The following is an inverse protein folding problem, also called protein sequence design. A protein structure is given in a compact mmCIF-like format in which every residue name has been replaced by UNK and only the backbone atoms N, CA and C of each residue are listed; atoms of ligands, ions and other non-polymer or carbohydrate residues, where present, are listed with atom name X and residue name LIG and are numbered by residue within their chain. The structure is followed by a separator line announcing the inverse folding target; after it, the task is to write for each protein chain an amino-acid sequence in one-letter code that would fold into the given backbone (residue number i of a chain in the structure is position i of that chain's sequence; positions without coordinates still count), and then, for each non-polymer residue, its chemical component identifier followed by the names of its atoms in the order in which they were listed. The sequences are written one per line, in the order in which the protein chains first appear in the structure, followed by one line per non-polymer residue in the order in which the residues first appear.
data_IF_847201827025
#
_entry.id   IF_847201827025
#
_cell.length_a   1.000
_cell.length_b   1.000
_cell.length_c   1.000
_cell.angle_alpha   90.00
_cell.angle_beta   90.00
_cell.angle_gamma   90.00
#
_symmetry.space_group_name_H-M   'P 1'
#
loop_
_entity.id
_entity.type
_entity.pdbx_description
1 polymer ?
#
# COMPACT_ATOMS: atom_id res chain seq x y z
N UNK A 1 -22.44 -2.75 20.51
CA UNK A 1 -21.05 -2.97 22.14
C UNK A 1 -21.05 -0.97 22.24
N UNK A 2 -20.55 -1.35 23.37
CA UNK A 2 -20.35 0.11 23.80
C UNK A 2 -18.81 0.55 23.36
N UNK A 3 -18.45 1.68 23.11
CA UNK A 3 -17.59 1.81 22.40
C UNK A 3 -15.85 2.03 23.64
N UNK A 4 -14.94 1.49 23.73
CA UNK A 4 -13.79 1.14 24.40
C UNK A 4 -13.67 2.76 25.03
N UNK A 5 -13.01 3.05 26.28
CA UNK A 5 -13.31 4.13 26.67
C UNK A 5 -11.67 4.63 26.68
N UNK A 6 -11.41 5.66 25.52
CA UNK A 6 -9.66 5.64 25.37
C UNK A 6 -9.33 7.18 25.50
N UNK A 7 -9.45 7.33 27.08
CA UNK A 7 -8.67 8.95 26.99
C UNK A 7 -7.97 9.38 26.73
N UNK A 8 -6.85 8.63 26.29
CA UNK A 8 -5.57 8.94 25.70
C UNK A 8 -5.59 9.71 24.30
N UNK A 9 -6.54 9.57 23.61
CA UNK A 9 -6.96 9.84 22.12
C UNK A 9 -6.99 11.57 22.50
N UNK A 10 -7.78 12.34 23.45
CA UNK A 10 -7.09 13.61 23.36
C UNK A 10 -5.85 13.95 23.68
N UNK A 11 -4.72 13.24 24.62
CA UNK A 11 -3.51 13.82 24.92
C UNK A 11 -2.66 13.43 23.85
N UNK A 12 -2.75 12.87 22.66
CA UNK A 12 -2.20 12.10 21.53
C UNK A 12 -2.20 13.93 20.52
N UNK A 13 -3.10 14.84 21.12
CA UNK A 13 -3.24 16.36 19.97
C UNK A 13 -2.73 17.03 21.11
N UNK A 14 -2.46 16.84 22.38
CA UNK A 14 -1.52 17.72 23.10
C UNK A 14 -0.82 18.66 22.86
N UNK A 15 -0.35 19.98 22.99
CA UNK A 15 0.66 21.13 22.55
C UNK A 15 2.23 20.39 23.42
N UNK A 16 1.91 19.70 24.54
CA UNK A 16 2.84 19.34 25.67
C UNK A 16 3.56 18.18 24.99
N UNK A 17 4.87 17.89 23.96
CA UNK A 17 5.62 16.77 24.15
C UNK A 17 5.50 15.83 24.66
N UNK A 18 5.61 15.55 25.86
CA UNK A 18 5.77 14.64 27.22
C UNK A 18 4.03 14.30 27.67
N UNK A 19 3.22 15.26 27.12
CA UNK A 19 1.97 14.48 27.12
C UNK A 19 2.04 13.32 25.80
N UNK A 20 1.75 14.00 24.82
CA UNK A 20 1.92 13.03 23.92
C UNK A 20 2.83 11.94 23.68
N UNK A 21 4.21 11.98 24.20
CA UNK A 21 4.79 10.65 24.46
C UNK A 21 4.31 9.58 25.36
N UNK A 22 3.94 10.23 26.22
CA UNK A 22 2.78 9.30 27.17
C UNK A 22 1.45 8.74 27.00
N UNK A 23 0.78 9.49 26.03
CA UNK A 23 -0.32 8.71 25.58
C UNK A 23 -0.17 8.13 24.53
N UNK A 24 0.78 8.10 23.69
CA UNK A 24 1.57 7.21 22.66
C UNK A 24 1.93 6.01 23.14
N UNK A 25 2.38 5.47 24.63
CA UNK A 25 2.68 4.81 25.25
C UNK A 25 1.75 3.60 25.38
N UNK A 26 0.86 4.38 26.20
CA UNK A 26 -0.87 4.18 26.58
C UNK A 26 -1.32 3.30 25.67
N UNK A 27 -1.15 4.15 24.26
CA UNK A 27 -1.61 3.58 22.76
C UNK A 27 -1.03 2.02 22.35
N UNK A 28 0.00 2.06 22.56
CA UNK A 28 1.06 0.85 22.22
C UNK A 28 0.77 -0.11 23.55
N UNK A 29 0.14 -0.18 25.06
CA UNK A 29 0.08 -0.97 25.64
C UNK A 29 -1.70 -1.27 25.50
N UNK A 30 -2.58 -0.53 24.91
CA UNK A 30 -3.93 -0.78 24.39
C UNK A 30 -4.00 -1.70 23.25
N UNK A 31 -3.29 -1.43 22.23
CA UNK A 31 -3.03 -2.05 21.06
C UNK A 31 -2.65 -3.41 21.19
N UNK A 32 -1.51 -3.43 21.87
CA UNK A 32 -0.80 -5.20 22.55
C UNK A 32 -1.80 -5.73 23.42
N UNK A 33 -2.83 -5.43 23.30
CA UNK A 33 -4.07 -6.65 24.55
C UNK A 33 -4.74 -6.62 23.34
N UNK A 34 -4.69 -8.13 22.85
CA UNK A 34 -5.21 -8.95 21.78
C UNK A 34 -6.60 -8.89 22.57
N UNK A 35 -7.45 -9.34 23.19
CA UNK A 35 -8.67 -8.91 23.66
C UNK A 35 -9.21 -7.36 23.09
N UNK A 36 -8.50 -6.31 23.29
CA UNK A 36 -9.11 -5.03 23.23
C UNK A 36 -9.10 -4.86 21.72
N UNK A 37 -7.84 -5.30 20.93
CA UNK A 37 -7.62 -5.03 19.52
C UNK A 37 -8.00 -5.80 18.41
N UNK A 38 -8.56 -6.79 18.74
CA UNK A 38 -9.83 -7.82 18.22
C UNK A 38 -11.16 -7.49 18.07
N UNK A 39 -11.66 -6.37 19.03
CA UNK A 39 -12.51 -5.76 18.83
C UNK A 39 -13.04 -4.17 18.81
N UNK A 40 -11.89 -4.02 18.51
CA UNK A 40 -11.88 -2.86 17.73
C UNK A 40 -12.80 -2.36 16.44
N UNK A 41 -14.11 -1.05 16.88
CA UNK A 41 -14.59 -0.99 15.76
C UNK A 41 -13.72 -0.27 14.68
N UNK A 42 -14.88 -0.10 13.35
CA UNK A 42 -13.66 0.83 12.17
C UNK A 42 -14.12 2.14 13.03
N UNK A 43 -15.26 2.45 13.46
CA UNK A 43 -15.07 4.26 14.28
C UNK A 43 -13.75 4.53 15.67
N UNK A 44 -13.58 3.40 15.87
CA UNK A 44 -12.79 3.41 16.78
C UNK A 44 -11.36 3.05 16.83
N UNK A 45 -11.20 2.95 15.49
CA UNK A 45 -9.73 2.75 14.41
C UNK A 45 -10.10 4.63 13.88
N UNK A 46 -10.59 4.71 13.41
CA UNK A 46 -10.83 6.20 12.92
C UNK A 46 -10.51 6.70 14.04
N UNK A 47 -10.87 7.38 15.02
CA UNK A 47 -10.45 7.92 16.44
C UNK A 47 -9.32 8.04 16.51
N UNK A 48 -8.72 6.52 16.52
CA UNK A 48 -7.13 6.47 17.00
C UNK A 48 -6.64 7.05 16.00
N UNK A 49 -6.53 6.46 14.74
CA UNK A 49 -5.77 7.12 13.49
C UNK A 49 -6.08 8.82 13.93
N UNK A 50 -6.82 9.45 13.62
CA UNK A 50 -7.09 11.18 13.92
C UNK A 50 -6.28 11.47 14.95
N UNK A 51 -6.51 10.61 15.92
CA UNK A 51 -5.23 11.00 17.17
C UNK A 51 -3.87 11.01 16.74
N UNK A 52 -3.33 10.19 16.52
CA UNK A 52 -1.86 9.78 15.74
C UNK A 52 -2.17 10.93 14.58
N UNK A 53 -2.60 11.37 13.65
CA UNK A 53 -2.05 11.99 12.70
C UNK A 53 -2.33 13.46 13.21
N UNK A 54 -3.53 13.57 14.13
CA UNK A 54 -2.53 15.35 15.16
C UNK A 54 -1.29 15.43 16.17
N UNK A 55 -0.96 13.90 16.20
CA UNK A 55 0.25 13.78 17.08
C UNK A 55 1.30 13.94 16.34
N UNK A 56 1.44 13.33 14.83
CA UNK A 56 2.13 14.12 14.06
C UNK A 56 2.43 15.54 13.78
N UNK A 57 0.56 15.96 13.55
CA UNK A 57 0.62 17.52 12.83
C UNK A 57 1.57 18.17 13.89
N UNK A 58 1.50 18.15 15.30
CA UNK A 58 2.04 18.78 16.56
C UNK A 58 3.35 18.52 16.85
N UNK A 59 3.81 18.10 15.94
CA UNK A 59 5.80 17.71 15.68
C UNK A 59 6.34 18.48 15.08
N UNK A 60 7.15 19.37 15.40
CA UNK A 60 7.94 20.17 14.25
C UNK A 60 9.35 20.18 14.27
N UNK A 61 9.68 19.28 15.22
CA UNK A 61 11.28 19.06 15.35
C UNK A 61 11.64 17.92 14.33
N UNK A 62 12.88 17.85 13.07
CA UNK A 62 13.01 16.96 12.30
C UNK A 62 13.19 15.60 12.93
N UNK A 63 14.25 15.62 13.41
CA UNK A 63 14.38 13.89 14.44
C UNK A 63 13.20 13.69 14.92
N UNK A 64 12.49 14.26 16.04
CA UNK A 64 11.38 13.72 16.22
C UNK A 64 10.06 13.05 15.44
N UNK A 65 10.03 13.84 14.47
CA UNK A 65 9.13 13.53 13.31
C UNK A 65 9.68 12.15 12.81
N UNK A 66 10.88 11.66 12.49
CA UNK A 66 11.39 10.62 11.89
C UNK A 66 11.16 9.40 12.65
N UNK A 67 11.21 9.48 14.09
CA UNK A 67 11.48 9.06 14.73
C UNK A 67 9.56 8.49 15.28
N UNK A 68 8.73 9.48 15.48
CA UNK A 68 7.26 9.24 15.03
C UNK A 68 6.87 8.15 14.41
N UNK A 69 7.28 8.99 12.74
CA UNK A 69 6.82 8.37 11.40
C UNK A 69 7.07 6.78 12.05
N UNK A 70 8.31 6.25 12.03
CA UNK A 70 8.66 4.86 12.63
C UNK A 70 7.90 4.19 13.50
N UNK A 71 7.48 4.87 14.99
CA UNK A 71 7.04 4.41 15.91
C UNK A 71 5.60 4.09 15.40
N UNK A 72 4.24 4.76 14.62
CA UNK A 72 3.38 4.91 14.36
C UNK A 72 3.28 3.54 13.06
N UNK A 73 4.02 3.57 11.73
CA UNK A 73 4.72 2.56 11.16
C UNK A 73 4.76 1.01 11.92
N UNK A 74 5.72 0.93 12.71
CA UNK A 74 5.39 -0.28 14.04
C UNK A 74 4.18 -0.78 14.73
N UNK A 75 3.79 -0.12 14.68
CA UNK A 75 2.32 -0.21 15.38
C UNK A 75 1.59 -1.32 14.67
N UNK A 76 1.63 -1.59 13.39
CA UNK A 76 1.46 -2.70 12.64
C UNK A 76 1.70 -4.36 13.29
N UNK A 77 2.73 -4.08 14.45
CA UNK A 77 3.99 -5.17 14.79
C UNK A 77 3.07 -6.07 15.98
N UNK A 78 2.69 -4.87 16.49
CA UNK A 78 2.46 -5.11 18.22
C UNK A 78 0.65 -5.22 18.12
N UNK A 79 -0.10 -5.62 17.03
CA UNK A 79 -1.25 -5.53 17.02
C UNK A 79 -1.53 -7.69 16.50
N UNK A 80 -2.70 -8.16 16.70
CA UNK A 80 -3.02 -9.07 16.84
C UNK A 80 -3.16 -9.29 15.22
N UNK A 81 -2.97 -10.31 14.39
CA UNK A 81 -3.07 -10.56 13.28
C UNK A 81 -4.34 -9.89 12.36
N UNK A 82 -5.45 -10.87 12.70
CA UNK A 82 -6.41 -10.32 12.82
C UNK A 82 -7.23 -8.84 12.88
N UNK A 83 -6.49 -8.44 13.63
CA UNK A 83 -6.72 -6.15 13.91
C UNK A 83 -6.11 -5.61 12.49
N UNK A 84 -4.68 -6.38 11.94
CA UNK A 84 -3.79 -5.61 11.18
C UNK A 84 -4.52 -4.79 9.70
N UNK A 85 -5.54 -5.59 9.41
CA UNK A 85 -5.97 -5.07 8.35
C UNK A 85 -7.06 -4.11 7.96
N UNK A 86 -7.85 -4.27 9.71
CA UNK A 86 -8.88 -2.79 9.80
C UNK A 86 -7.92 -1.61 10.27
N UNK A 87 -6.87 -1.95 10.89
CA UNK A 87 -5.94 -0.77 11.10
C UNK A 87 -5.35 -0.28 10.25
N UNK A 88 -4.88 -0.70 8.90
CA UNK A 88 -4.31 -0.17 7.92
C UNK A 88 -5.39 0.30 6.88
N UNK A 89 -6.69 -0.09 7.01
CA UNK A 89 -7.68 0.87 6.25
C UNK A 89 -8.01 2.11 7.43
N UNK A 90 -8.00 1.98 8.74
CA UNK A 90 -8.46 3.28 9.10
C UNK A 90 -7.12 4.39 9.12
N UNK A 91 -6.07 3.64 8.84
CA UNK A 91 -4.36 4.62 8.12
C UNK A 91 -5.08 5.51 6.66
N UNK A 92 -5.59 4.36 5.64
CA UNK A 92 -5.94 4.93 4.35
C UNK A 92 -6.98 5.73 4.54
N UNK A 93 -7.56 5.49 4.87
CA UNK A 93 -9.23 6.50 4.99
C UNK A 93 -8.99 7.95 5.91
N UNK A 94 -7.85 7.79 6.62
CA UNK A 94 -7.94 9.04 7.67
C UNK A 94 -6.86 9.98 6.69
N UNK A 95 -5.57 9.49 6.34
CA UNK A 95 -4.70 9.53 4.93
C UNK A 95 -5.49 10.50 3.71
N UNK A 96 -6.61 9.78 3.46
CA UNK A 96 -7.49 9.93 2.22
C UNK A 96 -8.38 11.45 2.68
N UNK A 97 -8.97 11.09 3.60
CA UNK A 97 -9.86 12.41 4.12
C UNK A 97 -9.04 13.64 4.54
N UNK A 98 -8.14 13.40 5.28
CA UNK A 98 -7.40 14.50 5.45
C UNK A 98 -6.15 14.93 4.48
N UNK A 99 -5.58 14.64 3.66
CA UNK A 99 -4.38 15.17 2.21
C UNK A 99 -4.96 16.69 2.01
N UNK A 100 -5.68 16.89 1.51
CA UNK A 100 -5.94 18.19 0.93
C UNK A 100 -6.01 19.32 2.20
N UNK A 101 -6.31 19.24 3.12
CA UNK A 101 -5.49 20.20 4.44
C UNK A 101 -4.19 19.86 4.94
N UNK A 102 -3.84 19.70 4.27
CA UNK A 102 -2.48 19.44 5.13
C UNK A 102 -1.73 20.72 4.00
N UNK A 103 -1.11 21.36 4.78
CA UNK A 103 -0.15 22.44 4.04
C UNK A 103 1.32 22.14 3.48
N UNK A 104 1.59 23.21 2.82
CA UNK A 104 3.15 22.43 2.19
C UNK A 104 4.31 22.66 3.25
N UNK A 105 4.33 23.02 4.13
CA UNK A 105 4.93 22.98 5.12
C UNK A 105 4.94 21.88 6.26
N UNK A 106 3.91 21.38 6.20
CA UNK A 106 3.66 19.95 6.99
C UNK A 106 3.91 18.71 6.00
N UNK A 107 3.73 19.02 4.93
CA UNK A 107 3.84 17.71 3.67
C UNK A 107 4.34 16.53 4.10
N UNK A 108 6.27 17.16 4.14
CA UNK A 108 6.91 16.75 4.05
C UNK A 108 7.16 15.29 5.10
N UNK A 109 6.27 15.53 6.32
CA UNK A 109 6.59 14.41 6.89
C UNK A 109 5.53 13.49 7.32
N UNK A 110 4.09 14.23 6.31
CA UNK A 110 3.24 13.36 6.50
C UNK A 110 3.58 12.22 5.08
N UNK A 111 4.44 12.85 4.04
CA UNK A 111 4.97 11.72 2.77
C UNK A 111 6.20 10.56 3.84
N UNK A 112 6.83 10.96 4.58
CA UNK A 112 7.35 10.50 5.46
C UNK A 112 6.97 9.10 6.24
N UNK A 113 5.67 9.68 6.78
CA UNK A 113 4.68 8.80 7.38
C UNK A 113 4.40 7.86 6.42
N UNK A 114 3.76 7.79 5.33
CA UNK A 114 2.99 6.98 4.22
C UNK A 114 3.97 6.25 3.79
N UNK A 115 5.33 6.55 3.57
CA UNK A 115 6.63 5.65 3.15
C UNK A 115 6.97 4.45 3.99
N UNK A 116 6.72 5.05 4.89
CA UNK A 116 6.96 3.83 6.35
C UNK A 116 5.66 3.39 6.78
N UNK A 117 5.07 3.35 6.42
CA UNK A 117 3.44 2.57 6.85
C UNK A 117 3.32 1.64 5.70
N UNK A 118 3.58 2.21 4.37
CA UNK A 118 4.11 1.26 2.93
C UNK A 118 5.00 0.19 3.46
N UNK A 119 6.23 0.60 3.49
CA UNK A 119 7.19 -0.10 3.96
C UNK A 119 7.20 -1.00 5.01
N UNK A 120 6.60 -0.91 6.30
CA UNK A 120 5.89 -1.58 7.72
C UNK A 120 4.76 -2.69 7.16
N UNK A 121 3.83 -2.19 6.11
CA UNK A 121 3.03 -3.33 5.64
C UNK A 121 3.93 -4.43 4.65
N UNK A 122 5.00 -3.61 3.71
CA UNK A 122 5.41 -4.74 2.71
C UNK A 122 6.60 -5.89 3.41
N UNK A 123 7.03 -4.96 4.73
CA UNK A 123 8.04 -6.18 5.72
C UNK A 123 6.89 -7.07 5.87
N UNK A 124 5.56 -6.76 6.83
CA UNK A 124 5.03 -7.52 7.39
C UNK A 124 4.25 -8.72 6.89
N UNK A 125 4.34 -8.44 4.97
CA UNK A 125 4.09 -9.71 4.24
C UNK A 125 4.91 -10.96 4.27
N UNK A 126 6.15 -10.67 4.68
CA UNK A 126 7.33 -12.01 5.03
C UNK A 126 6.74 -13.06 6.38
N UNK A 127 5.86 -12.41 6.93
CA UNK A 127 4.87 -13.71 8.06
C UNK A 127 6.02 -13.49 9.35
N UNK A 128 7.20 -13.40 9.49
CA UNK A 128 7.70 -13.22 10.85
C UNK A 128 7.18 -11.99 11.65
N UNK A 129 6.64 -12.74 13.05
CA UNK A 129 6.52 -11.54 13.84
C UNK A 129 7.04 -10.70 14.66
N UNK A 130 8.46 -10.92 14.33
CA UNK A 130 9.23 -10.29 15.21
C UNK A 130 9.67 -8.96 13.42
N UNK A 131 9.75 -8.29 13.31
CA UNK A 131 9.83 -6.95 12.69
C UNK A 131 10.42 -6.16 13.52
N UNK A 132 11.70 -6.74 14.31
CA UNK A 132 12.84 -5.89 14.76
C UNK A 132 13.91 -6.21 14.89
N UNK A 133 14.57 -7.32 13.18
CA UNK A 133 15.43 -7.13 12.88
C UNK A 133 16.00 -6.16 11.98
N UNK A 134 17.11 -5.10 13.18
CA UNK A 134 17.96 -3.93 12.83
C UNK A 134 17.62 -3.09 11.58
N UNK A 135 17.11 -1.95 11.71
CA UNK A 135 17.45 -0.83 10.70
C UNK A 135 18.98 -0.11 10.46
N UNK A 136 19.77 -0.94 11.65
CA UNK A 136 21.49 -0.53 11.48
C UNK A 136 22.20 -1.35 11.23
N UNK A 137 21.85 -2.82 9.79
CA UNK A 137 22.69 -3.64 10.02
C UNK A 137 23.27 -3.49 8.40
N UNK A 138 22.90 -2.02 7.62
CA UNK A 138 23.41 -1.81 6.31
C UNK A 138 24.85 -1.54 5.99
N UNK A 139 25.69 -1.93 7.58
CA UNK A 139 27.22 -1.73 7.34
C UNK A 139 27.48 -3.21 7.98
N UNK A 140 27.81 -4.47 7.25
CA UNK A 140 29.06 -5.17 7.14
C UNK A 140 29.02 -6.37 6.61
N UNK A 141 29.14 -6.76 6.07
CA UNK A 141 30.46 -7.32 5.22
C UNK A 141 30.62 -9.09 5.72
N UNK A 142 30.15 -9.91 5.55
CA UNK A 142 30.87 -11.34 5.80
C UNK A 142 30.91 -12.18 7.01
N UNK A 143 29.99 -13.06 6.99
CA UNK A 143 30.78 -14.27 7.21
C UNK A 143 30.05 -15.54 7.48
N UNK A 144 30.20 -16.96 7.56
CA UNK A 144 29.90 -17.91 7.05
C UNK A 144 29.57 -18.42 8.73
N UNK A 145 28.37 -19.83 8.89
CA UNK A 145 28.63 -21.05 9.93
C UNK A 145 27.50 -20.82 11.06
N UNK A 146 26.49 -22.20 10.56
CA UNK A 146 25.43 -22.38 11.71
C UNK A 146 24.33 -23.54 11.25
N UNK A 147 25.20 -24.95 11.17
CA UNK A 147 24.03 -26.08 10.56
C UNK A 147 23.10 -26.46 11.87
N UNK A 148 22.03 -26.18 11.32
CA UNK A 148 20.48 -26.65 12.04
C UNK A 148 19.57 -27.21 11.28
N UNK A 149 19.47 -28.52 11.57
CA UNK A 149 18.41 -29.42 11.23
C UNK A 149 17.46 -29.34 10.57
N UNK A 150 17.50 -30.53 8.83
CA UNK A 150 16.31 -30.28 8.09
C UNK A 150 15.29 -31.26 8.86
N UNK A 151 13.94 -30.01 8.81
CA UNK A 151 12.70 -31.06 8.83
C UNK A 151 12.37 -30.59 7.34
N UNK A 152 11.33 -31.72 7.28
CA UNK A 152 10.64 -32.42 6.04
C UNK A 152 9.56 -31.33 5.36
N UNK A 153 9.52 -30.90 4.17
CA UNK A 153 8.19 -30.90 3.50
C UNK A 153 7.18 -29.87 3.24
N UNK A 154 8.15 -28.65 2.70
CA UNK A 154 7.50 -27.35 2.24
C UNK A 154 8.58 -26.71 2.11
N UNK A 155 9.32 -25.88 0.86
CA UNK A 155 9.90 -24.55 1.15
C UNK A 155 9.03 -23.68 1.32
N UNK A 156 9.09 -23.84 2.95
CA UNK A 156 8.41 -22.41 3.69
C UNK A 156 9.25 -21.01 2.51
N UNK A 157 8.39 -20.52 1.56
CA UNK A 157 8.72 -19.14 0.66
C UNK A 157 8.93 -17.94 2.29
N UNK A 158 9.68 -17.35 1.48
CA UNK A 158 10.17 -16.51 3.10
C UNK A 158 8.91 -15.11 2.66
N UNK A 159 7.74 -15.60 1.88
CA UNK A 159 6.37 -14.61 2.16
C UNK A 159 5.29 -15.17 2.34
N UNK A 160 4.35 -14.48 3.79
CA UNK A 160 2.80 -15.44 4.02
C UNK A 160 1.81 -14.70 3.03
N UNK A 161 1.63 -15.73 1.97
CA UNK A 161 0.52 -15.23 0.97
C UNK A 161 -0.92 -14.55 1.12
N UNK A 162 -1.34 -15.01 2.57
CA UNK A 162 -2.61 -14.64 3.11
C UNK A 162 -1.78 -12.76 3.50
N UNK A 163 -1.01 -12.48 3.88
CA UNK A 163 -0.84 -11.48 4.04
C UNK A 163 0.01 -10.57 2.77
N UNK A 164 0.13 -10.94 1.88
CA UNK A 164 0.73 -10.29 0.56
C UNK A 164 -1.10 -10.18 -0.08
N UNK A 165 -1.90 -11.06 -0.53
CA UNK A 165 -3.11 -10.73 -0.60
C UNK A 165 -3.79 -9.65 0.05
N UNK A 166 -3.97 -9.49 1.04
CA UNK A 166 -4.53 -8.18 2.38
C UNK A 166 -3.12 -7.14 1.99
N UNK A 167 -2.49 -6.92 1.82
CA UNK A 167 -1.80 -6.14 1.45
C UNK A 167 -1.59 -5.59 -0.07
N UNK A 168 -1.94 -6.66 -0.57
CA UNK A 168 -2.53 -5.99 -2.11
C UNK A 168 -3.72 -5.59 -2.30
N UNK A 169 -4.57 -6.01 -2.14
CA UNK A 169 -5.60 -5.61 -1.57
C UNK A 169 -5.99 -3.82 -1.17
N UNK A 170 -5.24 -4.11 -0.44
CA UNK A 170 -4.90 -2.93 0.11
C UNK A 170 -4.68 -1.52 -0.66
N UNK A 171 -3.71 -2.14 -1.26
CA UNK A 171 -3.15 -1.13 -2.31
C UNK A 171 -3.93 -0.59 -3.36
N UNK A 172 -4.72 -2.20 -3.98
CA UNK A 172 -6.11 -1.89 -4.66
C UNK A 172 -6.96 -1.20 -4.46
N UNK A 173 -7.29 -1.23 -3.16
CA UNK A 173 -8.63 -0.35 -2.31
C UNK A 173 -8.46 0.84 -2.39
N UNK A 174 -7.12 1.71 -2.30
CA UNK A 174 -6.71 2.69 -2.24
C UNK A 174 -5.33 3.46 -2.73
N UNK A 175 -4.00 3.29 -2.97
CA UNK A 175 -3.30 4.20 -3.78
C UNK A 175 -3.05 3.55 -5.11
N UNK A 176 -3.82 2.75 -5.71
CA UNK A 176 -4.69 2.19 -6.69
C UNK A 176 -5.72 1.79 -7.71
N UNK A 177 -6.29 2.75 -6.65
CA UNK A 177 -7.74 2.50 -7.13
C UNK A 177 -7.88 3.12 -7.83
N UNK A 178 -8.70 2.90 -8.89
CA UNK A 178 -9.64 3.51 -10.29
C UNK A 178 -10.43 4.76 -9.36
N UNK A 179 -10.49 5.70 -10.61
CA UNK A 179 -11.21 7.44 -10.03
C UNK A 179 -12.37 6.80 -10.21
N UNK A 180 -13.56 7.58 -9.20
CA UNK A 180 -14.53 7.01 -8.63
C UNK A 180 -15.19 7.84 -10.22
N UNK A 181 -15.06 8.65 -10.55
CA UNK A 181 -15.51 9.45 -12.04
C UNK A 181 -15.33 8.25 -13.21
N UNK A 182 -14.78 6.91 -13.32
CA UNK A 182 -14.83 6.47 -13.75
C UNK A 182 -16.11 5.26 -14.25
N UNK A 183 -17.20 5.84 -13.37
CA UNK A 183 -18.39 5.52 -13.46
C UNK A 183 -19.44 6.37 -14.08
N UNK A 184 -19.46 6.69 -15.44
CA UNK A 184 -20.91 6.42 -16.14
C UNK A 184 -21.20 6.50 -17.62
N UNK A 185 -19.91 6.42 -18.12
CA UNK A 185 -19.77 6.16 -19.93
C UNK A 185 -20.19 4.70 -20.24
N UNK A 186 -20.95 3.62 -19.82
CA UNK A 186 -21.28 2.29 -20.58
C UNK A 186 -23.02 2.57 -19.59
N UNK A 187 -23.34 3.15 -18.95
CA UNK A 187 -24.93 3.03 -18.86
C UNK A 187 -26.18 4.11 -20.07
N UNK A 188 -25.34 4.67 -20.86
CA UNK A 188 -26.00 5.66 -21.66
C UNK A 188 -26.11 5.73 -23.29
N UNK A 189 -26.09 4.16 -23.79
CA UNK A 189 -26.29 4.36 -25.00
C UNK A 189 -28.05 3.56 -25.07
N UNK A 190 -28.77 3.80 -24.28
CA UNK A 190 -30.74 3.13 -24.44
C UNK A 190 -30.87 4.41 -25.49
N UNK A 191 -30.79 4.08 -26.42
CA UNK A 191 -31.91 5.07 -28.43
C UNK A 191 -32.82 4.99 -27.50
N UNK A 192 -33.78 5.77 -27.55
CA UNK A 192 -34.68 5.77 -27.56
C UNK A 192 -35.79 5.23 -28.41
N UNK A 193 -36.47 4.51 -28.76
CA UNK A 193 -37.30 3.89 -29.80
C UNK A 193 -38.38 5.03 -29.31
N UNK A 194 -38.65 5.76 -30.79
CA UNK A 194 -39.93 6.47 -31.33
C UNK A 194 -41.06 5.10 -31.28
N UNK A 195 -42.15 5.77 -30.29
CA UNK A 195 -43.06 4.59 -30.71
C UNK A 195 -44.10 4.93 -31.81
N UNK A 196 -44.30 3.85 -32.83
CA UNK A 196 -44.69 3.37 -33.87
C UNK A 196 -45.51 1.87 -33.40
N UNK A 197 -46.39 2.60 -33.71
CA UNK A 197 -47.82 0.85 -33.20
C UNK A 197 -48.02 -0.47 -34.04
N UNK A 198 -48.32 -1.26 -33.80
CA UNK A 198 -48.63 -2.22 -34.27
C UNK A 198 -47.56 -3.36 -35.12
N UNK A 199 -47.36 -4.81 -34.22
CA UNK A 199 -47.84 -5.98 -34.71
C UNK A 199 -47.21 -7.10 -34.30
N UNK A 200 -47.88 -8.42 -34.09
CA UNK A 200 -47.94 -9.36 -33.13
C UNK A 200 -46.84 -10.70 -34.00
N UNK A 201 -45.83 -10.50 -32.91
CA UNK A 201 -45.60 -12.07 -32.79
C UNK A 201 -43.94 -12.93 -31.38
N UNK A 202 -43.92 -14.30 -31.01
CA UNK A 202 -43.71 -14.71 -29.76
C UNK A 202 -42.60 -15.78 -30.07
N UNK A 203 -41.51 -15.07 -29.63
CA UNK A 203 -40.79 -16.55 -28.99
C UNK A 203 -39.50 -16.53 -29.55
N UNK A 204 -38.36 -16.03 -29.08
CA UNK A 204 -36.95 -16.91 -28.39
C UNK A 204 -36.36 -16.64 -26.95
N UNK A 205 -36.69 -16.81 -26.09
CA UNK A 205 -35.86 -16.16 -25.12
C UNK A 205 -34.52 -17.13 -24.65
N UNK A 206 -33.45 -16.52 -25.05
CA UNK A 206 -32.31 -17.00 -25.13
C UNK A 206 -32.00 -16.51 -24.62
N UNK A 207 -31.80 -17.69 -22.90
CA UNK A 207 -30.89 -16.99 -21.56
C UNK A 207 -29.67 -16.75 -21.57
N UNK A 208 -29.08 -15.34 -22.23
CA UNK A 208 -27.78 -14.95 -22.13
C UNK A 208 -27.85 -14.40 -20.22
N UNK A 209 -27.04 -15.58 -19.70
CA UNK A 209 -26.64 -15.58 -18.55
C UNK A 209 -25.24 -14.11 -18.81
N UNK A 210 -25.87 -13.40 -18.09
CA UNK A 210 -24.93 -12.36 -17.53
C UNK A 210 -24.32 -12.99 -16.53
N UNK A 211 -22.89 -13.17 -16.83
CA UNK A 211 -22.31 -13.61 -15.87
C UNK A 211 -22.04 -12.42 -14.76
N UNK A 212 -22.72 -12.14 -13.46
CA UNK A 212 -22.57 -11.03 -13.11
C UNK A 212 -21.29 -11.48 -11.83
N UNK A 213 -20.48 -9.96 -12.52
CA UNK A 213 -18.85 -10.53 -11.73
C UNK A 213 -19.56 -10.31 -10.15
N UNK A 214 -18.89 -10.75 -9.27
CA UNK A 214 -19.16 -10.87 -7.45
C UNK A 214 -18.89 -9.26 -7.28
N UNK A 215 -19.75 -8.71 -6.79
CA UNK A 215 -19.74 -7.04 -6.65
C UNK A 215 -18.75 -7.58 -4.87
N UNK A 216 -17.64 -7.02 -5.08
CA UNK A 216 -16.94 -6.73 -4.00
C UNK A 216 -17.45 -5.77 -3.45
N UNK A 217 -18.52 -6.68 -1.72
CA UNK A 217 -18.66 -5.17 -1.49
C UNK A 217 -17.82 -4.34 -0.63
N UNK A 218 -18.28 -3.32 -0.74
CA UNK A 218 -17.33 -2.08 -0.45
C UNK A 218 -17.06 -2.18 0.99
N UNK A 219 -15.56 -2.14 1.74
CA UNK A 219 -15.35 -2.41 3.10
C UNK A 219 -16.40 -0.62 3.57
N UNK A 220 -17.10 -0.76 4.59
CA UNK A 220 -17.28 0.74 4.91
C UNK A 220 -16.98 1.79 5.24
N UNK A 221 -14.92 1.56 5.81
CA UNK A 221 -14.13 2.48 5.49
C UNK A 221 -13.75 3.16 4.49
N UNK A 222 -14.17 2.72 3.13
CA UNK A 222 -14.06 3.02 2.28
C UNK A 222 -15.15 4.19 1.67
N UNK A 223 -16.02 3.70 1.73
CA UNK A 223 -17.32 4.54 1.91
C UNK A 223 -17.36 6.01 2.49
N UNK A 224 -16.59 5.70 3.91
CA UNK A 224 -16.28 7.10 4.79
C UNK A 224 -15.34 8.10 4.00
N UNK A 225 -14.27 7.15 2.66
CA UNK A 225 -13.06 8.10 2.31
C UNK A 225 -14.03 8.74 1.10
N UNK A 226 -14.58 10.10 1.28
CA UNK A 226 -15.41 10.09 0.02
C UNK A 226 -15.12 10.27 -1.17
N UNK A 227 -13.46 10.59 -1.51
CA UNK A 227 -12.56 10.58 -2.47
C UNK A 227 -11.25 10.42 -2.21
N UNK A 228 -10.62 9.66 -3.11
CA UNK A 228 -9.30 9.37 -2.82
C UNK A 228 -8.31 10.44 -3.55
N UNK A 229 -7.43 11.05 -3.18
CA UNK A 229 -6.89 12.36 -3.52
C UNK A 229 -5.59 12.40 -4.26
N UNK A 230 -5.56 12.65 -5.50
CA UNK A 230 -5.06 12.09 -6.55
C UNK A 230 -2.99 12.70 -6.15
N UNK A 231 -2.85 13.37 -5.36
CA UNK A 231 -1.37 13.74 -4.35
C UNK A 231 -1.22 12.55 -3.94
N UNK A 232 -2.03 12.06 -3.05
CA UNK A 232 -1.88 10.55 -2.15
C UNK A 232 -1.50 8.82 -3.35
N UNK A 233 -2.12 9.39 -4.50
CA UNK A 233 -1.50 8.20 -5.35
C UNK A 233 -0.06 7.97 -5.82
N UNK A 234 -0.17 9.49 -6.57
CA UNK A 234 0.92 10.12 -7.06
C UNK A 234 2.48 9.65 -6.07
N UNK A 235 2.31 9.86 -4.67
CA UNK A 235 3.16 9.54 -3.62
C UNK A 235 3.32 8.38 -3.10
N UNK A 236 2.38 7.17 -3.66
CA UNK A 236 2.82 6.38 -3.21
C UNK A 236 3.50 5.08 -4.38
N UNK A 237 2.62 6.42 -5.94
CA UNK A 237 3.47 5.66 -6.87
C UNK A 237 5.14 5.98 -6.88
N UNK A 238 5.34 7.57 -6.47
CA UNK A 238 6.83 7.69 -6.09
C UNK A 238 7.64 6.98 -5.06
N UNK A 239 7.23 5.57 -4.76
CA UNK A 239 7.55 5.32 -3.47
C UNK A 239 7.56 3.95 -3.78
N UNK A 240 7.13 3.08 -4.23
CA UNK A 240 6.50 1.91 -3.94
C UNK A 240 7.37 0.73 -4.92
N UNK A 241 8.27 1.23 -5.48
CA UNK A 241 9.80 0.68 -6.03
C UNK A 241 10.92 0.68 -4.58
N UNK A 242 11.16 1.45 -4.11
CA UNK A 242 12.04 1.65 -3.12
C UNK A 242 11.58 1.10 -1.73
N UNK A 243 9.89 0.71 -1.65
CA UNK A 243 9.97 0.38 -0.41
C UNK A 243 9.97 -1.63 -0.39
N UNK A 244 9.61 -1.92 -1.72
CA UNK A 244 9.84 -2.71 -2.26
C UNK A 244 11.46 -3.54 -2.32
N UNK A 245 12.11 -3.12 -3.02
CA UNK A 245 13.80 -3.23 -2.85
C UNK A 245 14.12 -2.93 -1.49
N UNK A 246 14.05 -2.20 -0.22
CA UNK A 246 13.94 -2.09 0.96
C UNK A 246 14.01 -3.68 1.80
N UNK A 247 13.17 -4.33 1.39
CA UNK A 247 12.54 -5.64 1.77
C UNK A 247 13.01 -6.77 1.05
N UNK A 248 13.55 -6.65 -0.44
CA UNK A 248 14.07 -7.66 -0.95
C UNK A 248 13.18 -7.62 -1.95
N UNK A 249 11.93 -7.39 -2.40
CA UNK A 249 11.29 -8.02 -3.10
C UNK A 249 11.90 -7.91 -4.51
N UNK A 250 12.82 -7.55 -4.74
CA UNK A 250 13.56 -6.83 -6.39
C UNK A 250 14.41 -8.07 -6.56
N UNK A 251 14.72 -9.25 -5.77
CA UNK A 251 15.73 -10.38 -5.52
C UNK A 251 15.16 -11.10 -6.34
N UNK A 252 14.67 -10.77 -7.70
CA UNK A 252 14.03 -12.15 -9.17
C UNK A 252 14.55 -13.34 -9.22
N UNK A 253 16.22 -13.14 -8.96
CA UNK A 253 17.25 -13.95 -9.38
C UNK A 253 17.01 -15.38 -8.44
N UNK A 254 16.87 -15.00 -6.93
CA UNK A 254 16.80 -15.75 -5.63
C UNK A 254 15.49 -16.13 -5.46
N UNK A 255 14.50 -15.65 -5.56
CA UNK A 255 12.97 -15.33 -4.86
C UNK A 255 12.05 -15.16 -6.25
N UNK A 256 11.64 -16.18 -6.96
CA UNK A 256 10.96 -16.94 -7.95
C UNK A 256 9.01 -16.26 -7.02
N UNK A 257 8.62 -16.01 -5.71
CA UNK A 257 7.43 -15.34 -5.18
C UNK A 257 8.14 -13.57 -5.11
N UNK A 258 9.21 -13.29 -4.98
CA UNK A 258 9.10 -11.75 -5.19
C UNK A 258 8.67 -11.09 -6.41
N UNK A 259 9.31 -12.21 -7.71
CA UNK A 259 8.81 -11.52 -8.66
C UNK A 259 7.34 -12.08 -8.84
N UNK A 260 6.40 -12.57 -8.58
CA UNK A 260 4.98 -12.89 -8.93
C UNK A 260 4.46 -11.43 -7.95
N UNK A 261 5.03 -10.95 -6.63
CA UNK A 261 3.97 -10.29 -6.13
C UNK A 261 4.40 -8.79 -6.87
N UNK A 262 5.86 -8.73 -7.14
CA UNK A 262 5.80 -7.20 -7.85
C UNK A 262 5.14 -7.23 -9.19
N UNK A 263 4.89 -8.54 -9.61
CA UNK A 263 4.33 -8.45 -11.26
C UNK A 263 2.59 -8.03 -11.21
N UNK A 264 2.43 -8.87 -9.64
CA UNK A 264 0.81 -8.24 -9.26
C UNK A 264 0.53 -6.92 -9.02
N UNK A 265 1.69 -6.35 -8.47
CA UNK A 265 2.09 -4.86 -8.34
C UNK A 265 1.74 -4.10 -9.97
N UNK A 266 2.73 -4.43 -10.58
CA UNK A 266 2.71 -3.85 -11.89
C UNK A 266 1.11 -3.95 -12.60
N UNK A 267 0.57 -4.66 -12.32
CA UNK A 267 -0.75 -5.32 -13.00
C UNK A 267 -1.49 -4.87 -12.47
N UNK A 268 -1.56 -4.12 -11.11
CA UNK A 268 -2.61 -2.73 -10.25
C UNK A 268 -2.21 -1.44 -11.09
N UNK A 269 -0.95 -1.21 -10.99
CA UNK A 269 -0.44 -0.10 -11.67
C UNK A 269 -0.48 0.09 -13.34
N UNK A 270 -0.61 -1.05 -13.83
CA UNK A 270 -0.79 -0.80 -15.28
C UNK A 270 -2.96 -0.57 -15.62
N UNK A 271 -3.11 -0.96 -14.86
CA UNK A 271 -4.55 -1.11 -14.84
C UNK A 271 -4.87 0.11 -14.24
N UNK A 272 -4.26 1.08 -13.74
CA UNK A 272 -4.61 2.77 -12.96
C UNK A 272 -4.09 3.12 -14.38
N UNK A 273 -3.08 3.12 -15.08
CA UNK A 273 -2.69 3.98 -15.88
C UNK A 273 -3.33 3.90 -16.94
N UNK A 274 -3.90 2.54 -17.68
CA UNK A 274 -5.12 2.57 -18.68
C UNK A 274 -6.25 3.35 -18.77
N UNK A 275 -6.93 3.18 -16.92
CA UNK A 275 -7.88 3.44 -16.86
C UNK A 275 -8.13 4.92 -16.33
N UNK A 276 -7.25 5.81 -15.52
CA UNK A 276 -7.04 6.65 -14.94
C UNK A 276 -7.74 8.12 -15.91
N UNK A 277 -8.24 8.99 -15.09
CA UNK A 277 -8.55 9.59 -16.10
C UNK A 277 -7.91 11.50 -15.56
N UNK A 278 -6.59 11.06 -14.69
CA UNK A 278 -5.99 11.93 -14.24
C UNK A 278 -4.67 12.02 -14.68
N UNK A 279 -4.35 13.18 -15.94
CA UNK A 279 -2.73 12.87 -16.31
C UNK A 279 -1.79 12.87 -15.61
N UNK A 280 -1.74 13.54 -14.03
CA UNK A 280 -0.60 13.62 -13.51
C UNK A 280 -0.49 12.04 -12.95
N UNK A 281 -1.62 11.36 -12.77
CA UNK A 281 -1.53 9.83 -12.36
C UNK A 281 -1.42 9.01 -13.16
N UNK A 282 -1.46 8.88 -14.78
CA UNK A 282 -0.81 8.22 -16.03
C UNK A 282 0.08 8.67 -16.02
N UNK A 283 0.90 9.97 -16.05
CA UNK A 283 2.41 10.15 -16.17
C UNK A 283 3.22 9.19 -15.36
N UNK A 284 3.18 9.77 -13.83
CA UNK A 284 3.37 8.94 -12.55
C UNK A 284 3.43 7.41 -12.68
N UNK A 285 2.27 7.27 -13.33
CA UNK A 285 2.24 5.61 -13.40
C UNK A 285 2.98 4.79 -14.08
N UNK A 286 3.38 5.90 -15.49
CA UNK A 286 4.07 4.92 -16.33
C UNK A 286 5.98 5.26 -15.81
N UNK A 287 5.90 6.46 -15.33
CA UNK A 287 7.43 6.60 -14.89
C UNK A 287 8.01 5.71 -13.52
N UNK A 288 6.90 5.51 -12.91
CA UNK A 288 7.17 4.25 -11.99
C UNK A 288 7.18 2.89 -12.61
N UNK A 289 6.06 2.51 -13.52
CA UNK A 289 6.63 1.46 -14.37
C UNK A 289 8.01 1.45 -15.45
N UNK A 290 8.82 2.06 -15.38
CA UNK A 290 9.45 2.52 -16.13
C UNK A 290 10.87 2.15 -15.50
N UNK A 291 10.73 2.39 -14.34
CA UNK A 291 12.18 1.87 -13.04
C UNK A 291 13.26 1.11 -13.89
N UNK A 292 14.01 1.33 -13.29
CA UNK A 292 15.22 0.64 -14.43
C UNK A 292 15.73 -0.91 -13.59
N UNK A 293 14.96 -1.38 -12.18
CA UNK A 293 15.20 -1.87 -11.51
C UNK A 293 13.94 -2.83 -11.09
N UNK A 294 13.15 -2.94 -11.81
CA UNK A 294 11.77 -3.56 -12.43
C UNK A 294 12.66 -4.71 -13.18
N UNK A 295 11.55 -5.97 -13.13
CA UNK A 295 11.88 -7.28 -14.26
C UNK A 295 11.22 -6.39 -15.75
N UNK A 296 11.70 -6.98 -16.43
CA UNK A 296 12.16 -6.50 -18.03
C UNK A 296 12.17 -5.09 -18.65
N UNK A 297 13.34 -4.35 -17.50
CA UNK A 297 13.01 -2.87 -18.10
C UNK A 297 14.80 -2.79 -17.79
N UNK A 298 15.56 -3.78 -17.40
CA UNK A 298 17.28 -3.69 -18.09
C UNK A 298 17.63 -3.40 -19.00
N UNK A 299 18.69 -2.22 -19.16
CA UNK A 299 19.78 -1.61 -19.89
C UNK A 299 20.23 -3.07 -20.56
N UNK A 300 19.93 -3.42 -21.51
CA UNK A 300 21.19 -3.85 -22.33
C UNK A 300 22.52 -3.12 -22.28
N UNK A 301 23.10 -3.80 -21.57
CA UNK A 301 24.72 -2.88 -21.81
C UNK A 301 24.88 -3.09 -23.47
N UNK A 302 25.64 -1.94 -23.47
CA UNK A 302 26.19 -1.77 -24.76
C UNK A 302 27.34 -2.65 -25.33
N UNK A 303 26.88 -3.51 -26.49
CA UNK A 303 27.41 -4.67 -26.93
C UNK A 303 29.00 -3.77 -26.97
N UNK A 304 29.87 -3.76 -26.59
CA UNK A 304 31.57 -3.76 -26.85
C UNK A 304 31.47 -4.22 -28.16
N UNK A 305 31.40 -3.35 -29.46
CA UNK A 305 31.80 -3.58 -30.55
C UNK A 305 33.08 -4.03 -30.44
N UNK A 306 33.42 -4.94 -30.57
CA UNK A 306 34.73 -5.15 -31.32
C UNK A 306 35.37 -4.59 -32.05
N UNK A 307 36.22 -3.66 -31.97
CA UNK A 307 37.29 -2.86 -33.02
C UNK A 307 37.73 -3.59 -33.83
N UNK A 308 36.98 -4.93 -34.41
CA UNK A 308 37.67 -5.35 -35.97
C UNK A 308 37.86 -4.09 -36.73
N UNK A 309 39.45 -3.47 -36.84
CA UNK A 309 39.91 -3.50 -37.87
C UNK A 309 41.04 -1.94 -38.01
N UNK A 310 42.17 -2.63 -37.61
CA UNK A 310 43.19 -1.81 -38.71
C UNK A 310 44.28 -3.10 -38.87
N UNK A 311 43.89 -3.57 -39.90
CA UNK A 311 45.04 -4.94 -40.47
C UNK A 311 46.32 -3.29 -41.45
N UNK A 312 47.75 -3.28 -40.58
CA UNK A 312 48.34 -2.85 -41.21
C UNK A 312 48.58 -3.48 -42.69
N UNK A 313 48.91 -2.39 -43.33
CA UNK A 313 50.00 -2.72 -44.89
C UNK A 313 51.61 -2.99 -44.57
N UNK A 314 51.57 -3.73 -45.07
CA UNK A 314 53.28 -4.15 -44.91
C UNK A 314 53.71 -3.16 -46.17
N UNK A 315 54.57 -2.39 -46.20
CA UNK A 315 55.60 -1.71 -47.36
C UNK A 315 57.12 -1.97 -46.87
#
# INVERSE_FOLDING_TARGET
MASPNMPFIKNLASSDSKIRKSALTSLQTFLSAKHIATTLSPIDILKLWKGLFYAMWMCDRAIPQQTLCQELADLIYILPRESVVPWLRGFWATMSREWTSIDVLRMEKFLLLVRRVVGASFRWMKGAQDGREDVTAATKTTKKGGKGKKDSGTEKTAWDAKRVDQILDMLAEWAFALDEDVKEDSESEESEPENDEDEDMPQHESLRKEKQQPQREKDPLHLLAKKIPAGLKIHVLDIWVDEAEKVGMLDFENDEEALKIVQRIIEQIEELEKRTVSPAIRVRSKDSLSDERLPGNEKKEPEEKEDEGWGGFDN
#
